data_IF_933710283736
#
_entry.id   IF_933710283736
#
_cell.length_a   1.000
_cell.length_b   1.000
_cell.length_c   1.000
_cell.angle_alpha   90.00
_cell.angle_beta   90.00
_cell.angle_gamma   90.00
#
_symmetry.space_group_name_H-M   'P 1'
#
loop_
_entity.id
_entity.type
_entity.pdbx_description
1 polymer ?
#
# COMPACT_ATOMS: atom_id res chain seq x y z
N UNK A 1 -7.50 11.98 14.63
CA UNK A 1 -8.42 11.90 13.90
C UNK A 1 -8.47 10.70 14.06
N UNK A 2 -9.88 9.54 13.66
CA UNK A 2 -10.27 8.04 13.82
C UNK A 2 -10.44 7.86 12.47
N UNK A 3 -9.49 6.83 11.21
CA UNK A 3 -9.79 7.04 9.96
C UNK A 3 -10.93 5.63 9.77
N UNK A 4 -11.69 5.68 9.11
CA UNK A 4 -12.67 4.90 8.86
C UNK A 4 -12.08 3.42 8.25
N UNK A 5 -12.84 1.80 8.66
CA UNK A 5 -12.40 0.74 8.08
C UNK A 5 -12.29 1.03 6.61
N UNK A 6 -13.22 1.40 5.89
CA UNK A 6 -12.94 1.78 4.34
C UNK A 6 -11.84 2.75 3.93
N UNK A 7 -11.77 3.72 4.79
CA UNK A 7 -10.89 4.59 4.35
C UNK A 7 -9.39 3.79 4.28
N UNK A 8 -9.30 3.08 5.43
CA UNK A 8 -7.82 2.13 5.77
C UNK A 8 -8.17 0.78 4.08
N UNK A 9 -9.03 0.40 3.94
CA UNK A 9 -8.89 -0.54 3.14
C UNK A 9 -8.72 0.43 1.60
N UNK A 10 -8.98 1.39 1.09
CA UNK A 10 -9.01 2.26 -0.15
C UNK A 10 -8.07 2.70 0.01
N UNK A 11 -7.13 2.81 1.28
CA UNK A 11 -5.31 3.37 1.07
C UNK A 11 -4.12 2.02 1.29
N UNK A 12 -5.10 0.90 1.25
CA UNK A 12 -4.25 -0.21 0.82
C UNK A 12 -4.25 -0.43 -0.33
N UNK A 13 -5.05 -0.67 -1.22
CA UNK A 13 -5.67 -1.13 -2.40
C UNK A 13 -5.11 -0.05 -3.74
N UNK A 14 -4.99 1.58 -3.33
CA UNK A 14 -4.63 2.63 -3.92
C UNK A 14 -2.94 2.23 -3.85
N UNK A 15 -2.27 2.37 -2.84
CA UNK A 15 -0.77 1.96 -2.73
C UNK A 15 -0.30 1.13 -3.43
N UNK A 16 -0.98 -0.38 -3.14
CA UNK A 16 -0.57 -1.66 -3.54
C UNK A 16 -0.35 -1.66 -5.34
N UNK A 17 -1.77 -1.23 -5.66
CA UNK A 17 -1.77 -0.24 -7.48
C UNK A 17 -0.32 0.10 -7.62
N UNK A 18 0.03 1.49 -6.95
CA UNK A 18 0.98 2.35 -7.19
C UNK A 18 2.42 1.76 -6.75
N UNK A 19 2.55 1.39 -6.43
CA UNK A 19 3.73 0.09 -5.73
C UNK A 19 3.78 -0.56 -7.24
N UNK A 20 3.09 -1.28 -7.55
CA UNK A 20 3.23 -2.25 -8.94
C UNK A 20 3.44 -1.60 -10.02
N UNK A 21 2.69 -0.15 -10.22
CA UNK A 21 3.17 0.77 -11.36
C UNK A 21 4.50 1.03 -11.20
N UNK A 22 5.10 1.55 -9.95
CA UNK A 22 6.17 2.37 -9.73
C UNK A 22 7.48 0.75 -10.28
N UNK A 23 7.59 -0.29 -9.55
CA UNK A 23 7.84 -1.77 -9.74
C UNK A 23 8.01 -1.58 -11.51
N UNK A 24 7.19 -1.49 -12.29
CA UNK A 24 7.31 -1.88 -13.53
C UNK A 24 7.71 -0.67 -14.50
N UNK A 25 7.35 1.00 -14.13
CA UNK A 25 9.06 2.16 -14.29
C UNK A 25 9.74 1.52 -13.97
N UNK A 26 10.24 1.54 -12.63
CA UNK A 26 12.32 0.89 -12.67
C UNK A 26 12.63 0.22 -13.26
N UNK A 27 11.49 -1.19 -13.43
CA UNK A 27 12.43 -2.29 -14.85
C UNK A 27 11.98 -1.91 -15.70
N UNK A 28 11.42 -1.07 -16.18
CA UNK A 28 11.51 -0.25 -17.73
C UNK A 28 12.66 0.14 -18.37
N UNK A 29 13.38 1.22 -17.14
CA UNK A 29 14.51 1.24 -17.50
C UNK A 29 15.34 2.27 -18.30
N UNK A 30 14.68 3.47 -17.23
CA UNK A 30 14.93 5.00 -17.44
C UNK A 30 16.30 5.63 -16.51
N UNK A 31 17.05 5.45 -16.25
CA UNK A 31 18.30 5.50 -15.59
C UNK A 31 18.39 7.30 -14.78
N UNK A 32 17.68 8.10 -15.23
CA UNK A 32 17.44 9.20 -14.88
C UNK A 32 16.02 8.93 -14.08
N UNK A 33 15.02 8.45 -14.30
CA UNK A 33 13.93 8.57 -13.10
C UNK A 33 13.95 6.99 -12.24
N UNK A 34 14.85 6.43 -12.28
CA UNK A 34 15.11 5.10 -11.52
C UNK A 34 15.46 5.36 -10.12
N UNK A 35 16.12 6.21 -9.75
CA UNK A 35 16.82 6.88 -8.12
C UNK A 35 15.35 7.11 -8.17
N UNK A 36 14.75 8.10 -8.14
CA UNK A 36 13.65 9.40 -7.95
C UNK A 36 12.22 8.03 -7.46
N UNK A 37 12.09 7.18 -8.27
CA UNK A 37 11.09 5.95 -8.50
C UNK A 37 11.32 4.99 -7.17
N UNK A 38 12.62 4.88 -7.06
CA UNK A 38 13.33 3.61 -6.20
C UNK A 38 12.82 4.31 -4.52
N UNK A 39 13.12 6.28 -4.38
CA UNK A 39 12.55 6.56 -3.18
C UNK A 39 11.37 6.33 -3.07
N UNK A 40 10.19 7.14 -4.10
CA UNK A 40 9.04 6.97 -4.34
C UNK A 40 8.73 5.37 -3.58
N UNK A 41 9.21 4.33 -4.11
CA UNK A 41 8.62 2.77 -3.50
C UNK A 41 8.92 2.30 -2.41
N UNK A 42 10.14 3.33 -1.86
CA UNK A 42 10.47 2.59 -0.51
C UNK A 42 9.35 3.81 0.58
N UNK A 43 9.02 4.83 -0.13
CA UNK A 43 7.90 5.58 0.50
C UNK A 43 6.90 4.78 0.87
N UNK A 44 5.95 3.90 -0.22
CA UNK A 44 4.96 3.38 -0.37
C UNK A 44 5.33 2.16 0.37
N UNK A 45 6.28 1.41 0.62
CA UNK A 45 6.36 0.01 1.30
C UNK A 45 6.22 0.54 2.83
N UNK A 46 6.70 1.56 2.94
CA UNK A 46 6.81 2.29 4.52
C UNK A 46 5.10 2.75 5.01
N UNK A 47 4.47 2.99 4.06
CA UNK A 47 3.30 3.49 4.33
C UNK A 47 2.33 2.37 4.08
N UNK A 48 2.73 1.26 3.15
CA UNK A 48 1.92 -0.07 3.43
C UNK A 48 2.05 -0.82 4.70
N UNK A 49 3.57 -0.96 5.21
CA UNK A 49 3.24 -1.58 6.28
C UNK A 49 2.61 -0.81 7.62
N UNK A 50 2.59 0.89 7.37
CA UNK A 50 1.71 1.23 8.48
C UNK A 50 0.33 1.09 8.34
N UNK A 51 -0.22 0.95 7.28
CA UNK A 51 -1.51 0.21 6.91
C UNK A 51 -1.88 -0.88 7.39
N UNK A 52 -1.18 -1.88 6.58
CA UNK A 52 -1.12 -3.24 7.48
C UNK A 52 -1.47 -3.14 8.96
N UNK A 53 -0.35 -2.84 9.57
CA UNK A 53 -0.60 -2.44 11.49
C UNK A 53 -1.73 -2.10 11.74
N UNK A 54 -2.34 -0.67 11.24
CA UNK A 54 -3.71 -0.56 11.43
C UNK A 54 -4.60 -1.23 11.00
N UNK A 55 -4.99 -1.63 9.91
CA UNK A 55 -5.61 -2.79 9.40
C UNK A 55 -6.05 -3.59 10.36
N UNK A 56 -4.89 -4.67 10.53
CA UNK A 56 -5.25 -5.66 11.64
C UNK A 56 -5.51 -5.49 12.82
N UNK A 57 -5.06 -4.61 13.24
CA UNK A 57 -5.85 -3.62 14.69
C UNK A 57 -7.58 -3.74 14.99
N UNK A 58 -8.01 -3.28 13.70
CA UNK A 58 -9.21 -2.79 13.28
C UNK A 58 -9.58 -4.31 12.77
N UNK A 59 -8.95 -4.86 12.42
CA UNK A 59 -9.72 -6.41 11.84
C UNK A 59 -10.32 -7.32 12.79
N UNK A 60 -9.31 -7.47 14.11
CA UNK A 60 -9.20 -8.08 15.68
C UNK A 60 -10.46 -7.05 16.22
N UNK A 61 -11.37 -6.68 15.73
CA UNK A 61 -12.51 -5.93 16.34
C UNK A 61 -13.39 -5.67 15.63
N UNK A 62 -13.63 -6.79 14.58
CA UNK A 62 -14.69 -6.48 13.16
C UNK A 62 -14.42 -7.88 12.50
N UNK A 63 -15.56 -8.77 12.65
CA UNK A 63 -15.65 -10.06 11.88
C UNK A 63 -15.83 -9.50 10.43
N UNK A 64 -16.25 -8.62 10.18
CA UNK A 64 -16.55 -8.55 8.17
C UNK A 64 -15.71 -7.43 7.48
N UNK A 65 -14.69 -7.69 7.77
CA UNK A 65 -13.70 -7.23 7.29
C UNK A 65 -12.86 -8.16 6.53
N UNK A 66 -12.40 -7.88 5.23
CA UNK A 66 -11.83 -9.19 4.36
C UNK A 66 -10.18 -8.97 4.50
N UNK A 67 -9.51 -10.13 4.09
CA UNK A 67 -8.52 -10.77 5.22
C UNK A 67 -7.70 -9.63 3.76
N UNK A 68 -6.13 -9.23 4.99
CA UNK A 68 -5.50 -8.22 3.96
C UNK A 68 -4.91 -8.19 3.20
N UNK A 69 -4.28 -9.78 2.54
CA UNK A 69 -3.75 -10.29 1.56
C UNK A 69 -4.88 -9.75 0.01
N UNK A 70 -6.13 -10.48 0.33
CA UNK A 70 -7.20 -10.16 -0.50
C UNK A 70 -7.47 -8.81 -1.41
N UNK A 71 -6.58 -7.67 -0.04
CA UNK A 71 -6.35 -6.21 -0.61
C UNK A 71 -5.49 -5.74 -1.36
N UNK A 72 -4.82 -6.59 -1.15
CA UNK A 72 -3.31 -6.77 -2.57
C UNK A 72 -3.55 -7.23 -3.95
N UNK A 73 -4.39 -7.86 -4.35
CA UNK A 73 -4.64 -8.19 -5.13
C UNK A 73 -4.75 -7.06 -6.08
#
# INVERSE_FOLDING_TARGET
MSISAHTVIMAIRAIAARTRELETQINAGDEDDVSYLEEELMAYAKAQMDLKRHYTEVQGQSDNLPPYDSLLD
#
